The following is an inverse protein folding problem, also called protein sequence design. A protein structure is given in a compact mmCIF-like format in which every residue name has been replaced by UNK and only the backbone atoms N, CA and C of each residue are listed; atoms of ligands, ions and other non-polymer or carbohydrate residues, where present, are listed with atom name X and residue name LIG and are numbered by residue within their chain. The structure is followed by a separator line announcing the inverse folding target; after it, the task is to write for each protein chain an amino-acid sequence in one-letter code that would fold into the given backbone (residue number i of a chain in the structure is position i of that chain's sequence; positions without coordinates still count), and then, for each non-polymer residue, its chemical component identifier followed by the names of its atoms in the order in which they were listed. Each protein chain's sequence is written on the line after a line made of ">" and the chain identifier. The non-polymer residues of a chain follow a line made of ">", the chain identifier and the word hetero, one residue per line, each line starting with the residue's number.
data_IF_923738620257
#
_entry.id   IF_923738620257
#
_cell.length_a   1.000
_cell.length_b   1.000
_cell.length_c   1.000
_cell.angle_alpha   90.00
_cell.angle_beta   90.00
_cell.angle_gamma   90.00
#
_symmetry.space_group_name_H-M   'P 1'
#
loop_
_entity.id
_entity.type
_entity.pdbx_description
1 polymer ?
#
# COMPACT_ATOMS: atom_id res chain seq x y z
N UNK A 1 -15.18 -11.00 17.89
CA UNK A 1 -16.50 -10.47 16.96
C UNK A 1 -15.47 -9.53 15.86
N UNK A 2 -14.94 -10.29 14.80
CA UNK A 2 -14.12 -9.52 13.40
C UNK A 2 -14.52 -8.54 13.06
N UNK A 3 -13.97 -7.13 13.37
CA UNK A 3 -14.24 -6.24 12.45
C UNK A 3 -14.05 -6.27 11.41
N UNK A 4 -15.17 -6.41 10.11
CA UNK A 4 -15.02 -6.35 8.66
C UNK A 4 -14.41 -5.71 8.66
N UNK A 5 -13.29 -6.16 7.91
CA UNK A 5 -11.72 -4.92 7.63
C UNK A 5 -12.09 -4.72 5.82
N UNK A 6 -12.53 -3.58 6.28
CA UNK A 6 -13.25 -2.74 5.23
C UNK A 6 -11.97 -2.12 4.11
N UNK A 7 -12.28 -2.39 2.89
CA UNK A 7 -10.85 -1.76 2.52
C UNK A 7 -10.48 -0.32 2.73
N UNK A 8 -11.21 0.93 3.45
CA UNK A 8 -10.80 2.08 4.26
C UNK A 8 -9.74 1.79 5.59
N UNK A 9 -10.24 0.51 6.09
CA UNK A 9 -8.97 0.30 7.41
C UNK A 9 -7.99 -0.49 6.66
N UNK A 10 -7.99 -0.59 5.68
CA UNK A 10 -6.65 -1.15 5.11
C UNK A 10 -5.90 -0.01 4.41
N UNK A 11 -7.07 1.02 3.78
CA UNK A 11 -5.88 1.83 3.21
C UNK A 11 -5.57 3.29 4.45
N UNK A 12 -6.15 3.14 5.18
CA UNK A 12 -5.71 3.89 6.29
C UNK A 12 -4.46 3.26 7.14
N UNK A 13 -4.87 1.68 7.41
CA UNK A 13 -3.58 1.61 7.61
C UNK A 13 -2.09 1.67 7.06
N UNK A 14 -2.38 1.70 5.50
CA UNK A 14 -1.43 1.80 4.78
C UNK A 14 -0.56 3.27 4.92
N UNK A 15 -1.78 4.24 5.26
CA UNK A 15 -1.28 5.59 5.07
C UNK A 15 -0.39 6.10 7.19
N UNK A 16 -1.01 5.08 7.98
CA UNK A 16 -0.41 5.25 8.98
C UNK A 16 0.84 5.13 8.98
N UNK A 17 0.94 3.62 8.49
CA UNK A 17 2.62 3.07 8.12
C UNK A 17 3.77 4.17 7.58
N UNK A 18 3.08 4.53 6.17
CA UNK A 18 3.72 5.61 5.90
C UNK A 18 4.16 6.93 6.78
N UNK A 19 3.32 7.53 7.04
CA UNK A 19 3.17 8.74 8.41
C UNK A 19 4.06 8.52 9.25
N UNK A 20 3.74 7.49 9.74
CA UNK A 20 5.02 6.67 11.07
C UNK A 20 6.39 6.59 10.95
N UNK A 21 6.58 6.34 9.56
CA UNK A 21 8.32 6.34 8.90
C UNK A 21 8.97 7.92 9.05
N UNK A 22 10.02 7.47 9.66
CA UNK A 22 10.83 8.69 10.34
C UNK A 22 10.99 9.41 8.66
N UNK A 23 11.50 8.47 7.80
CA UNK A 23 11.94 9.03 6.58
C UNK A 23 11.16 9.84 5.41
N UNK A 24 9.65 8.99 6.01
CA UNK A 24 8.86 9.52 4.79
C UNK A 24 8.39 10.80 5.43
N UNK A 25 8.13 12.08 4.39
CA UNK A 25 7.53 13.50 4.49
C UNK A 25 6.27 12.93 4.25
N UNK A 26 5.65 13.13 2.98
CA UNK A 26 4.51 12.95 2.62
C UNK A 26 4.27 11.59 2.43
N UNK A 27 2.57 11.20 2.36
CA UNK A 27 1.88 10.30 1.97
C UNK A 27 0.96 10.39 1.26
N UNK A 28 0.92 9.97 0.27
CA UNK A 28 -0.63 10.32 -0.85
C UNK A 28 -1.29 9.06 -0.80
N UNK A 29 -2.18 8.89 -1.62
CA UNK A 29 -3.43 7.35 -1.34
C UNK A 29 -4.08 8.25 -3.05
N UNK A 30 -3.98 7.13 -4.17
CA UNK A 30 -4.69 7.69 -5.19
C UNK A 30 -4.31 7.18 -6.98
N UNK A 31 -4.95 7.15 -7.97
CA UNK A 31 -4.52 7.27 -8.99
C UNK A 31 -3.17 7.98 -8.82
N UNK A 32 -2.48 7.66 -9.67
CA UNK A 32 -0.73 7.76 -9.92
C UNK A 32 -0.64 8.92 -11.06
N UNK A 33 -1.65 9.00 -11.93
CA UNK A 33 -1.66 9.63 -12.77
C UNK A 33 -2.78 11.35 -12.10
N UNK A 34 -3.00 11.15 -11.10
CA UNK A 34 -3.91 12.23 -10.69
C UNK A 34 -3.24 12.98 -9.66
N UNK A 35 -1.24 12.73 -9.22
CA UNK A 35 -0.48 12.97 -8.49
C UNK A 35 -0.08 14.27 -9.07
N UNK A 36 -0.64 15.47 -8.70
CA UNK A 36 -0.45 16.41 -9.21
C UNK A 36 0.32 17.01 -7.16
N UNK A 37 1.88 16.75 -7.97
CA UNK A 37 2.91 17.19 -7.09
C UNK A 37 2.84 19.15 -6.79
N UNK A 38 2.15 19.42 -6.37
CA UNK A 38 2.21 21.02 -5.67
C UNK A 38 3.32 21.12 -5.43
N UNK A 39 4.13 22.44 -5.35
CA UNK A 39 4.87 23.07 -5.05
C UNK A 39 4.95 22.83 -3.67
N UNK A 40 4.51 22.77 -2.51
CA UNK A 40 4.87 22.74 -1.29
C UNK A 40 5.14 20.95 -1.12
N UNK A 41 5.23 20.05 -1.83
CA UNK A 41 4.88 18.49 -1.32
C UNK A 41 6.48 18.08 -0.70
N UNK A 42 6.56 17.99 0.19
CA UNK A 42 7.95 17.34 0.81
C UNK A 42 7.97 16.02 0.61
N UNK A 43 9.17 15.37 0.05
CA UNK A 43 10.28 14.34 -0.22
C UNK A 43 10.97 13.78 0.52
N UNK A 44 10.83 12.76 0.93
CA UNK A 44 10.74 11.76 0.38
C UNK A 44 8.99 11.42 0.10
N UNK A 45 8.27 10.90 -0.78
CA UNK A 45 6.86 10.69 -0.94
C UNK A 45 6.66 9.26 -0.78
N UNK A 46 6.02 8.97 -0.42
CA UNK A 46 5.40 7.22 -0.19
C UNK A 46 3.79 7.68 -1.23
N UNK A 47 3.56 6.99 -2.18
CA UNK A 47 2.07 7.17 -2.73
C UNK A 47 1.63 5.68 -2.78
N UNK A 48 -0.07 5.44 -2.36
CA UNK A 48 -0.25 4.22 -2.80
C UNK A 48 -1.01 4.00 -3.35
N UNK A 49 -1.22 3.18 -4.63
CA UNK A 49 -2.04 2.88 -5.45
C UNK A 49 -2.59 1.82 -5.91
N UNK A 50 -4.18 1.98 -5.20
CA UNK A 50 -4.75 0.72 -5.08
C UNK A 50 -4.94 0.49 -6.61
N UNK A 51 -4.50 -1.30 -7.15
CA UNK A 51 -4.60 -1.69 -8.43
C UNK A 51 -5.82 -2.60 -8.70
N UNK A 52 -6.43 -3.33 -7.72
CA UNK A 52 -7.40 -4.25 -7.79
C UNK A 52 -7.62 -5.19 -6.49
N UNK A 53 -9.05 -5.56 -6.60
CA UNK A 53 -8.69 -6.41 -5.58
C UNK A 53 -10.02 -8.20 -6.39
N UNK A 54 -9.01 -8.59 -6.13
CA UNK A 54 -9.58 -10.48 -6.07
C UNK A 54 -10.57 -10.78 -5.03
N UNK A 55 -11.17 -11.53 -5.70
CA UNK A 55 -12.57 -12.03 -4.48
C UNK A 55 -12.77 -13.53 -5.41
N UNK A 56 -12.16 -14.26 -4.24
CA UNK A 56 -11.87 -15.65 -3.87
C UNK A 56 -12.99 -16.38 -2.89
N UNK A 57 -13.55 -17.53 -3.02
CA UNK A 57 -14.42 -18.26 -2.14
C UNK A 57 -14.68 -17.30 -0.84
N UNK A 58 -13.34 -17.08 -0.03
CA UNK A 58 -13.40 -16.99 1.39
C UNK A 58 -12.54 -16.37 1.75
N UNK A 59 -12.02 -15.55 0.35
CA UNK A 59 -11.07 -14.42 1.29
C UNK A 59 -10.89 -13.23 -0.45
N UNK A 60 -10.35 -12.15 0.15
CA UNK A 60 -10.12 -10.61 -0.90
C UNK A 60 -8.54 -10.48 -0.50
N UNK A 61 -8.06 -10.57 -2.30
CA UNK A 61 -6.92 -10.40 -1.82
C UNK A 61 -6.62 -8.94 -2.77
N UNK A 62 -6.19 -7.90 -1.95
CA UNK A 62 -5.88 -6.41 -2.23
C UNK A 62 -4.70 -6.13 -3.25
N UNK A 63 -4.37 -5.75 -4.18
CA UNK A 63 -3.28 -5.57 -4.72
C UNK A 63 -3.20 -4.06 -4.80
N UNK A 64 -1.83 -3.19 -4.19
CA UNK A 64 -1.56 -1.84 -4.01
C UNK A 64 -0.21 -2.15 -4.18
N UNK A 65 -0.18 -1.05 -5.56
CA UNK A 65 1.28 -0.64 -5.95
C UNK A 65 1.82 0.67 -4.78
N UNK A 66 3.09 0.64 -4.53
CA UNK A 66 3.38 1.29 -3.80
C UNK A 66 4.76 1.88 -4.28
N UNK A 67 4.89 3.24 -4.20
CA UNK A 67 5.67 3.96 -4.56
C UNK A 67 6.55 4.68 -3.81
N UNK A 68 7.52 4.49 -3.49
CA UNK A 68 8.92 5.44 -2.75
C UNK A 68 9.57 6.48 -3.62
N UNK A 69 9.56 7.75 -3.69
CA UNK A 69 10.23 8.57 -4.58
C UNK A 69 11.05 9.57 -3.52
N UNK A 70 11.85 10.38 -4.43
CA UNK A 70 12.64 11.46 -3.92
C UNK A 70 12.75 12.82 -5.02
N UNK A 71 13.31 13.33 -4.93
CA UNK A 71 14.21 14.75 -5.45
C UNK A 71 15.29 14.56 -6.00
N UNK A 72 15.91 14.43 -7.58
CA UNK A 72 16.71 14.19 -7.97
C UNK A 72 17.04 15.55 -8.14
N UNK A 73 18.75 16.21 -8.28
CA UNK A 73 19.11 17.10 -8.74
C UNK A 73 18.56 17.79 -10.02
N UNK A 74 18.71 18.64 -10.96
CA UNK A 74 18.98 18.83 -12.25
C UNK A 74 20.13 18.20 -13.12
N UNK A 75 21.09 18.13 -12.49
CA UNK A 75 22.40 17.55 -13.14
C UNK A 75 22.14 16.07 -12.37
N UNK A 76 21.13 15.37 -12.40
CA UNK A 76 21.40 13.71 -11.59
C UNK A 76 22.62 13.43 -11.27
N UNK A 77 23.51 14.28 -10.04
CA UNK A 77 24.55 13.81 -9.66
C UNK A 77 23.93 13.03 -8.28
N UNK A 78 22.81 13.11 -7.67
CA UNK A 78 22.97 12.21 -6.62
C UNK A 78 21.44 11.19 -6.72
N UNK A 79 20.74 10.76 -8.54
CA UNK A 79 20.18 9.92 -8.29
C UNK A 79 20.79 8.60 -7.87
N UNK A 80 21.86 8.20 -7.75
CA UNK A 80 22.69 6.82 -7.29
C UNK A 80 22.49 7.12 -5.76
N UNK A 81 22.32 8.76 -5.41
CA UNK A 81 21.99 7.85 -3.59
C UNK A 81 20.64 7.93 -3.44
N UNK A 82 19.49 8.71 -4.25
CA UNK A 82 18.40 8.44 -4.04
C UNK A 82 17.82 7.64 -4.41
N UNK A 83 18.67 6.47 -5.19
CA UNK A 83 18.05 5.08 -5.33
C UNK A 83 18.19 4.23 -4.27
N UNK A 84 19.83 4.38 -3.32
CA UNK A 84 19.75 4.07 -2.45
C UNK A 84 19.34 3.97 -1.03
N UNK A 85 18.97 5.48 -0.96
CA UNK A 85 17.89 5.78 0.25
C UNK A 85 15.95 5.38 0.05
N UNK A 86 15.90 5.36 -1.38
CA UNK A 86 14.56 5.11 -1.46
C UNK A 86 14.24 3.48 -1.18
N UNK A 87 15.70 2.68 -1.49
CA UNK A 87 15.62 1.39 -1.24
C UNK A 87 15.40 0.43 0.19
N UNK A 88 16.24 1.57 1.25
CA UNK A 88 16.28 1.13 1.99
C UNK A 88 15.12 1.72 2.77
N UNK A 89 14.49 2.96 2.17
CA UNK A 89 12.63 2.98 2.83
C UNK A 89 11.71 1.63 2.51
N UNK A 90 12.00 1.21 1.25
CA UNK A 90 11.07 0.17 0.49
C UNK A 90 11.25 -0.97 0.83
N UNK A 91 12.55 -1.49 1.66
CA UNK A 91 13.00 -2.87 1.97
C UNK A 91 12.61 -2.77 3.88
N UNK A 92 12.49 -1.41 4.59
CA UNK A 92 12.06 -1.12 6.04
C UNK A 92 10.26 -1.54 6.34
N UNK A 93 9.76 -0.66 4.60
CA UNK A 93 8.31 -0.94 4.60
C UNK A 93 7.80 -2.23 4.70
N UNK A 94 8.72 -2.96 3.53
CA UNK A 94 8.47 -4.67 3.66
C UNK A 94 8.77 -5.32 4.76
N UNK A 95 9.69 -5.14 5.19
CA UNK A 95 9.94 -5.82 6.64
C UNK A 95 8.54 -5.63 7.71
N UNK A 96 8.37 -4.18 8.00
CA UNK A 96 7.38 -3.91 8.59
C UNK A 96 6.45 -4.69 8.16
N UNK A 97 5.67 -4.71 6.80
CA UNK A 97 4.24 -5.76 6.47
C UNK A 97 4.91 -7.16 6.61
N UNK A 98 6.31 -7.83 6.68
CA UNK A 98 6.37 -9.11 6.87
C UNK A 98 6.27 -9.75 8.56
N UNK A 99 6.85 -8.61 8.85
CA UNK A 99 6.92 -9.00 10.42
C UNK A 99 5.96 -8.27 11.46
N UNK A 100 4.86 -8.17 11.10
CA UNK A 100 3.24 -8.19 11.56
C UNK A 100 3.09 -7.42 12.84
N UNK A 101 4.19 -6.86 13.31
CA UNK A 101 4.65 -5.97 14.51
C UNK A 101 3.75 -4.70 14.76
N UNK A 102 3.31 -3.77 13.81
CA UNK A 102 2.60 -2.54 13.28
C UNK A 102 1.21 -3.47 13.37
N UNK A 103 0.68 -4.19 12.37
CA UNK A 103 -0.66 -4.26 11.60
C UNK A 103 -1.04 -5.50 12.50
N UNK A 104 -0.94 -5.45 13.97
CA UNK A 104 -1.75 -6.16 14.79
C UNK A 104 -1.62 -5.24 16.04
N UNK A 105 -1.23 -3.94 15.64
CA UNK A 105 -1.48 -3.25 17.42
C UNK A 105 -2.68 -1.91 16.88
N UNK A 106 -3.60 -2.55 16.24
CA UNK A 106 -5.24 -2.05 16.92
C UNK A 106 -6.25 -2.46 17.54
N UNK A 107 -6.23 -3.86 17.35
CA UNK A 107 -7.76 -4.86 18.28
C UNK A 107 -6.92 -6.03 18.67
N UNK A 108 -6.03 -6.40 17.89
CA UNK A 108 -5.09 -8.05 18.61
C UNK A 108 -4.94 -8.51 19.98
N UNK A 109 -6.16 -8.78 20.84
CA UNK A 109 -6.05 -9.23 21.95
C UNK A 109 -4.76 -10.64 22.13
N UNK A 110 -3.66 -10.65 22.99
CA UNK A 110 -2.44 -11.45 22.91
C UNK A 110 -3.03 -12.98 22.35
N UNK A 111 -2.62 -13.63 21.31
CA UNK A 111 -3.01 -14.81 20.41
C UNK A 111 -3.54 -14.96 19.50
N UNK A 112 -3.87 -13.59 18.90
CA UNK A 112 -4.36 -13.69 17.86
C UNK A 112 -3.36 -13.96 16.86
N UNK A 113 -3.79 -15.05 15.64
CA UNK A 113 -3.23 -15.42 14.44
C UNK A 113 -2.70 -14.55 13.54
N UNK A 114 -1.74 -13.82 13.13
CA UNK A 114 -1.57 -13.44 11.86
C UNK A 114 -2.68 -12.92 10.65
N UNK A 115 -3.04 -11.56 10.92
CA UNK A 115 -4.92 -12.07 10.15
C UNK A 115 -4.69 -10.93 8.65
N UNK A 116 -3.18 -10.92 8.15
CA UNK A 116 -3.50 -10.90 7.01
C UNK A 116 -1.86 -10.85 6.11
N UNK A 117 -2.32 -11.55 5.04
CA UNK A 117 -1.16 -12.62 4.43
C UNK A 117 -0.71 -11.38 3.56
N UNK A 118 0.57 -11.26 3.06
CA UNK A 118 1.45 -10.55 2.53
C UNK A 118 2.07 -11.83 1.71
N UNK A 119 2.69 -11.37 0.61
CA UNK A 119 3.44 -12.89 -0.61
C UNK A 119 4.75 -12.66 0.26
N UNK A 120 5.43 -13.66 -0.13
CA UNK A 120 7.06 -13.69 0.55
C UNK A 120 7.93 -13.08 -0.44
N UNK A 121 7.33 -12.64 -2.13
CA UNK A 121 8.38 -12.20 -2.93
C UNK A 121 7.74 -10.74 -3.35
N UNK A 122 8.74 -10.05 -2.98
CA UNK A 122 8.13 -8.69 -3.29
C UNK A 122 9.58 -8.42 -4.92
N UNK A 123 8.78 -8.12 -5.75
CA UNK A 123 10.08 -7.72 -6.73
C UNK A 123 10.26 -5.72 -6.74
N UNK A 124 10.80 -5.07 -6.53
CA UNK A 124 10.66 -3.65 -6.69
C UNK A 124 11.91 -3.51 -8.10
N UNK A 125 10.87 -2.27 -8.39
CA UNK A 125 11.41 -1.92 -10.25
C UNK A 125 11.15 -0.37 -10.01
N UNK A 126 12.71 -0.05 -10.40
CA UNK A 126 13.16 1.42 -10.36
C UNK A 126 12.49 2.32 -11.57
N UNK A 127 12.17 3.44 -10.93
CA UNK A 127 11.59 4.54 -12.16
C UNK A 127 12.57 5.77 -12.27
N UNK A 128 12.72 6.36 -13.04
CA UNK A 128 12.99 7.48 -13.08
C UNK A 128 12.27 8.27 -13.77
N UNK A 129 12.48 9.60 -13.84
CA UNK A 129 11.22 10.53 -14.59
C UNK A 129 10.14 10.46 -15.10
N UNK A 130 9.40 10.35 -14.24
CA UNK A 130 8.54 9.53 -14.37
C UNK A 130 6.83 10.86 -14.15
N UNK A 131 7.33 11.67 -13.26
CA UNK A 131 6.46 12.87 -13.19
C UNK A 131 6.44 14.41 -13.72
N UNK A 132 5.82 15.17 -13.83
CA UNK A 132 6.45 16.46 -13.84
C UNK A 132 7.62 17.06 -13.11
N UNK A 133 8.02 16.68 -11.43
CA UNK A 133 9.52 16.68 -11.45
C UNK A 133 9.87 15.84 -11.70
N UNK A 134 11.30 16.32 -11.28
CA UNK A 134 12.53 15.40 -11.56
C UNK A 134 12.72 13.98 -10.22
N UNK A 135 11.86 13.56 -10.24
CA UNK A 135 12.07 12.51 -9.48
C UNK A 135 12.38 10.76 -9.86
N UNK A 136 13.38 10.25 -8.79
CA UNK A 136 13.19 8.90 -8.98
C UNK A 136 12.82 7.99 -7.68
N UNK A 137 12.68 7.04 -7.85
CA UNK A 137 12.79 6.25 -6.59
C UNK A 137 12.20 4.65 -7.35
N UNK A 138 11.32 3.92 -6.40
CA UNK A 138 11.30 2.64 -6.12
C UNK A 138 9.49 1.99 -6.36
N UNK A 139 9.46 0.90 -7.58
CA UNK A 139 7.92 0.60 -7.00
C UNK A 139 7.65 -0.76 -6.83
N UNK A 140 6.81 -1.10 -5.77
CA UNK A 140 7.02 -2.56 -6.06
C UNK A 140 5.36 -2.96 -5.48
N UNK A 141 4.70 -4.14 -5.75
CA UNK A 141 3.30 -4.35 -5.19
C UNK A 141 3.10 -5.12 -4.25
N UNK A 142 2.16 -4.93 -3.36
CA UNK A 142 1.89 -5.52 -2.33
C UNK A 142 0.14 -5.98 -2.28
N UNK A 143 0.15 -7.26 -2.15
CA UNK A 143 -0.61 -7.78 -2.08
C UNK A 143 -1.04 -8.21 -0.70
N UNK A 144 -2.40 -7.78 -0.54
CA UNK A 144 -2.72 -8.25 1.07
C UNK A 144 -4.03 -8.90 1.06
N UNK A 145 -3.81 -10.00 1.73
CA UNK A 145 -5.07 -11.11 1.87
C UNK A 145 -6.01 -11.21 3.30
N UNK A 146 -7.24 -10.99 3.08
CA UNK A 146 -8.41 -10.52 3.85
C UNK A 146 -8.42 -11.64 3.87
N UNK A 147 -8.93 -12.70 5.11
CA UNK A 147 -10.34 -13.50 4.98
C UNK A 147 -11.61 -12.99 4.94
N UNK A 148 -12.53 -13.29 4.21
CA UNK A 148 -14.03 -12.67 4.44
C UNK A 148 -14.89 -14.20 4.35
N UNK A 149 -15.79 -13.98 4.84
CA UNK A 149 -17.03 -14.51 4.72
C UNK A 149 -18.22 -14.20 3.71
N UNK A 150 -18.46 -14.80 2.76
CA UNK A 150 -19.26 -14.33 1.94
C UNK A 150 -20.71 -14.91 2.18
N UNK A 151 -21.27 -14.46 3.34
CA UNK A 151 -22.66 -14.63 3.74
C UNK A 151 -23.42 -14.26 3.06
N UNK A 152 -24.66 -15.02 2.70
CA UNK A 152 -25.64 -13.57 1.40
C UNK A 152 -26.91 -13.52 2.69
N UNK A 153 -26.75 -13.92 3.81
CA UNK A 153 -27.74 -13.34 4.13
C UNK A 153 -28.28 -11.93 4.73
N UNK A 154 -27.26 -11.25 4.82
CA UNK A 154 -27.63 -9.65 4.78
C UNK A 154 -27.65 -9.10 3.57
N UNK A 155 -27.14 -9.41 2.15
CA UNK A 155 -27.23 -8.28 1.22
C UNK A 155 -28.30 -7.94 1.00
N UNK A 156 -28.00 -6.42 0.61
CA UNK A 156 -29.54 -5.66 0.52
C UNK A 156 -29.72 -5.35 -0.75
N UNK A 157 -30.21 -6.84 -0.91
CA UNK A 157 -30.80 -7.02 -2.37
C UNK A 157 -32.20 -7.88 -2.71
N UNK A 158 -33.34 -8.09 -3.04
CA UNK A 158 -34.27 -8.92 -3.01
C UNK A 158 -33.31 -9.75 -3.79
N UNK A 159 -34.28 -11.47 -3.45
CA UNK A 159 -33.82 -12.50 -4.47
C UNK A 159 -33.97 -12.09 -5.85
N UNK A 160 -33.32 -12.22 -7.07
CA UNK A 160 -33.48 -12.09 -8.27
C UNK A 160 -33.29 -13.20 -8.70
N UNK A 161 -34.83 -13.51 -9.16
CA UNK A 161 -34.80 -15.21 -10.18
C UNK A 161 -34.16 -15.17 -11.12
N UNK A 162 -33.66 -15.95 -11.47
CA UNK A 162 -32.98 -16.27 -13.16
C UNK A 162 -34.09 -16.47 -14.21
N UNK A 163 -34.40 -15.64 -15.32
CA UNK A 163 -35.25 -16.43 -16.27
C UNK A 163 -36.53 -15.66 -16.39
N UNK A 164 -36.60 -14.68 -16.30
CA UNK A 164 -38.38 -13.95 -16.23
C UNK A 164 -37.55 -13.07 -17.48
#
# INVERSE_FOLDING_TARGET
>A
MVQNKTYNNLVDTLVQLGTNHLQIKTVSTGDVFELDLEKNTLFPLLHINPVNVIASKSQFTFNFQIFVMDLVEPDESNEQEVLSDCLSISTDIISTFKHGQSLNHYLATHGDTPQYFVDDNFTLEPFTERFDNSVTGWVFNLPIIVEQAFESCNIPQPTTQIGK
#
